data_IF_920369167043
#
_entry.id   IF_920369167043
#
_cell.length_a   1.000
_cell.length_b   1.000
_cell.length_c   1.000
_cell.angle_alpha   90.00
_cell.angle_beta   90.00
_cell.angle_gamma   90.00
#
_symmetry.space_group_name_H-M   'P 1'
#
loop_
_entity.id
_entity.type
_entity.pdbx_description
1 polymer ?
#
# COMPACT_ATOMS: atom_id res chain seq x y z
N UNK A 1 34.63 -83.68 5.62
CA UNK A 1 35.50 -83.05 5.52
C UNK A 1 34.59 -82.04 4.48
N UNK A 2 34.38 -81.09 4.77
CA UNK A 2 33.69 -80.21 4.28
C UNK A 2 33.49 -78.72 4.27
N UNK A 3 33.81 -78.34 2.80
CA UNK A 3 34.53 -76.92 2.86
C UNK A 3 33.46 -75.92 3.03
N UNK A 4 33.67 -75.18 3.62
CA UNK A 4 32.44 -73.72 3.79
C UNK A 4 33.08 -72.63 2.86
N UNK A 5 32.56 -72.50 2.22
CA UNK A 5 32.36 -70.93 0.77
C UNK A 5 31.78 -69.89 1.56
N UNK A 6 32.37 -69.10 1.52
CA UNK A 6 31.85 -67.70 2.33
C UNK A 6 31.48 -66.34 1.54
N UNK A 7 30.53 -66.66 1.39
CA UNK A 7 29.69 -65.47 -0.27
C UNK A 7 30.46 -64.15 0.61
N UNK A 8 30.79 -63.55 0.00
CA UNK A 8 31.32 -61.88 0.59
C UNK A 8 30.26 -61.20 -0.36
N UNK A 9 29.05 -60.56 0.65
CA UNK A 9 28.05 -59.64 -0.04
C UNK A 9 28.83 -58.37 -0.06
N UNK A 10 28.80 -57.64 -1.28
CA UNK A 10 29.11 -56.31 -0.99
C UNK A 10 27.42 -55.28 -1.15
N UNK A 11 27.64 -54.54 -0.11
CA UNK A 11 26.45 -53.71 0.36
C UNK A 11 26.84 -52.40 -0.41
N UNK A 12 26.40 -51.81 -1.70
CA UNK A 12 26.24 -50.41 -2.70
C UNK A 12 25.74 -49.71 -1.83
N UNK A 13 26.37 -49.08 -0.56
CA UNK A 13 25.11 -48.05 -0.24
C UNK A 13 25.49 -46.49 -1.17
N UNK A 14 24.29 -46.86 -1.72
CA UNK A 14 23.89 -45.26 -2.87
C UNK A 14 23.40 -44.27 -1.73
N UNK A 15 24.55 -43.43 -1.40
CA UNK A 15 24.38 -42.11 -0.77
C UNK A 15 23.76 -41.31 -1.37
N UNK A 16 22.34 -41.34 -2.03
CA UNK A 16 21.55 -39.96 -2.21
C UNK A 16 21.81 -38.91 -1.67
N UNK A 17 22.85 -37.97 -1.71
CA UNK A 17 23.15 -36.80 -1.60
C UNK A 17 21.69 -35.70 -1.90
N UNK A 18 20.58 -36.55 -1.42
CA UNK A 18 19.59 -35.10 -1.75
C UNK A 18 20.32 -33.90 -1.40
N UNK A 19 20.85 -32.68 -2.14
CA UNK A 19 20.95 -31.37 -2.80
C UNK A 19 19.55 -30.63 -2.06
N UNK A 20 19.12 -30.84 -0.60
CA UNK A 20 18.02 -29.54 -0.16
C UNK A 20 18.53 -28.18 -1.14
N UNK A 21 18.22 -27.69 -2.17
CA UNK A 21 18.37 -26.53 -2.57
C UNK A 21 17.86 -25.54 -1.78
N UNK A 22 18.70 -25.07 -0.54
CA UNK A 22 17.78 -23.99 0.42
C UNK A 22 17.22 -22.76 -0.35
N UNK A 23 16.15 -22.88 -0.49
CA UNK A 23 14.93 -21.99 -1.35
C UNK A 23 15.39 -20.56 -0.58
N UNK A 24 15.89 -19.94 -1.24
CA UNK A 24 16.32 -18.52 -1.43
C UNK A 24 14.95 -17.67 -0.47
N UNK A 25 14.53 -17.59 0.69
CA UNK A 25 12.81 -16.66 1.30
C UNK A 25 13.84 -15.40 0.28
N UNK A 26 12.71 -14.37 -0.07
CA UNK A 26 12.93 -13.06 -0.82
C UNK A 26 12.30 -12.72 0.46
N UNK A 27 12.90 -11.39 0.65
CA UNK A 27 12.20 -10.36 1.34
C UNK A 27 12.26 -8.96 0.58
N UNK A 28 10.62 -8.81 0.51
CA UNK A 28 10.25 -7.37 0.24
C UNK A 28 10.39 -6.44 1.29
N UNK A 29 10.49 -4.96 1.14
CA UNK A 29 10.31 -3.94 2.51
C UNK A 29 9.67 -3.05 1.82
N UNK A 30 8.21 -3.16 2.33
CA UNK A 30 7.08 -2.63 1.92
C UNK A 30 7.27 -1.21 3.14
N UNK A 31 7.23 -0.15 2.53
CA UNK A 31 6.69 1.23 3.64
C UNK A 31 5.99 2.18 3.21
N UNK A 32 5.22 2.23 4.30
CA UNK A 32 4.00 3.30 3.80
C UNK A 32 3.86 4.25 4.35
N UNK A 33 2.63 5.29 3.68
CA UNK A 33 2.11 6.40 4.73
C UNK A 33 0.96 6.64 4.32
N UNK A 34 -0.09 7.23 5.10
CA UNK A 34 -1.68 7.83 4.91
C UNK A 34 -1.64 8.92 5.80
N UNK A 35 -2.61 10.12 5.05
CA UNK A 35 -2.91 11.09 6.27
C UNK A 35 -1.86 12.02 6.57
N UNK A 36 -1.14 12.33 5.37
CA UNK A 36 0.05 13.23 4.91
C UNK A 36 -0.49 14.68 5.91
N UNK A 37 -1.63 15.44 4.75
CA UNK A 37 -2.24 15.79 5.55
C UNK A 37 -1.41 17.16 5.40
N UNK A 38 -0.73 17.72 4.07
CA UNK A 38 0.26 18.37 4.02
C UNK A 38 1.49 18.69 4.31
N UNK A 39 1.85 18.15 5.84
CA UNK A 39 2.88 18.16 6.71
C UNK A 39 4.12 18.22 5.84
N UNK A 40 4.39 19.38 5.38
CA UNK A 40 5.47 19.61 4.82
C UNK A 40 6.44 19.76 6.18
N UNK A 41 6.40 20.78 6.77
CA UNK A 41 7.22 20.98 7.74
C UNK A 41 7.53 20.06 9.24
N UNK A 42 7.90 19.90 10.15
CA UNK A 42 7.97 18.88 11.47
C UNK A 42 7.34 20.09 12.08
N UNK A 43 6.68 19.00 13.08
CA UNK A 43 6.28 19.82 13.87
C UNK A 43 7.48 20.38 15.22
N UNK A 44 7.44 21.79 15.79
CA UNK A 44 7.79 22.18 16.95
C UNK A 44 8.20 21.20 17.74
N UNK A 45 9.71 21.25 18.35
CA UNK A 45 9.74 20.62 19.89
C UNK A 45 8.71 21.05 20.68
N UNK A 46 8.33 22.02 20.93
CA UNK A 46 7.20 22.45 21.92
C UNK A 46 5.47 22.32 21.52
N UNK A 47 5.64 21.42 20.58
CA UNK A 47 4.29 21.15 20.26
C UNK A 47 3.51 20.22 21.65
N UNK A 48 2.65 20.68 21.55
CA UNK A 48 1.46 20.22 22.69
C UNK A 48 1.30 18.84 23.08
N UNK A 49 1.46 18.50 21.98
CA UNK A 49 1.08 17.00 21.97
C UNK A 49 2.58 16.20 21.98
N UNK A 50 3.20 15.40 22.96
CA UNK A 50 4.35 14.81 22.73
C UNK A 50 5.21 13.72 22.09
N UNK A 51 3.82 13.26 21.90
CA UNK A 51 4.26 12.02 20.95
C UNK A 51 3.91 12.95 18.89
N UNK A 52 4.00 13.66 18.81
CA UNK A 52 4.30 14.70 17.40
C UNK A 52 5.27 15.50 17.53
N UNK A 53 5.42 16.05 18.87
CA UNK A 53 6.96 16.88 18.66
C UNK A 53 8.00 16.23 18.48
N UNK A 54 8.37 17.83 17.72
CA UNK A 54 9.81 17.39 16.61
C UNK A 54 9.87 16.30 15.83
N UNK A 55 8.31 15.68 15.41
CA UNK A 55 8.36 14.59 14.57
C UNK A 55 7.31 15.29 12.77
N UNK A 56 7.06 14.10 12.32
CA UNK A 56 7.02 14.89 10.53
C UNK A 56 8.00 15.45 9.68
N UNK A 57 7.41 16.16 8.84
CA UNK A 57 8.12 17.02 7.57
C UNK A 57 8.69 15.90 6.67
N UNK A 58 7.81 16.21 5.27
CA UNK A 58 8.44 16.09 4.10
C UNK A 58 10.06 15.68 3.87
N UNK A 59 10.69 16.66 4.28
CA UNK A 59 12.03 16.67 3.96
C UNK A 59 12.93 15.69 4.99
N UNK A 60 12.42 15.30 5.93
CA UNK A 60 13.09 14.61 7.08
C UNK A 60 12.71 12.86 6.72
N UNK A 61 11.40 12.75 6.09
CA UNK A 61 10.55 11.75 5.50
C UNK A 61 11.42 10.89 4.29
N UNK A 62 11.70 12.10 3.75
CA UNK A 62 12.71 12.14 2.54
C UNK A 62 14.31 11.38 2.24
N UNK A 63 14.56 12.41 3.51
CA UNK A 63 16.05 11.72 3.87
C UNK A 63 16.33 9.92 4.53
N UNK A 64 14.73 10.04 5.10
CA UNK A 64 14.81 8.75 5.91
C UNK A 64 14.45 7.71 4.77
N UNK A 65 13.65 7.71 3.94
CA UNK A 65 13.27 6.58 2.43
C UNK A 65 14.36 6.62 2.01
N UNK A 66 15.32 7.68 1.68
CA UNK A 66 16.44 7.45 0.64
C UNK A 66 17.82 6.68 1.30
N UNK A 67 18.22 6.66 3.03
CA UNK A 67 18.80 5.75 3.71
C UNK A 67 18.23 4.75 3.68
N UNK A 68 16.88 4.25 3.88
CA UNK A 68 15.91 2.95 3.82
C UNK A 68 16.36 2.44 2.67
N UNK A 69 16.48 2.96 1.10
CA UNK A 69 16.73 2.45 -0.23
C UNK A 69 17.89 2.10 -0.79
N UNK A 70 18.81 2.41 0.31
CA UNK A 70 20.15 2.65 0.36
C UNK A 70 20.48 0.95 0.77
N UNK A 71 19.81 0.74 1.97
CA UNK A 71 19.99 -0.73 2.88
C UNK A 71 19.40 -1.69 2.13
N UNK A 72 18.28 -1.30 1.62
CA UNK A 72 17.10 -2.65 1.11
C UNK A 72 16.43 -2.21 -0.39
N UNK A 73 17.79 -2.85 -1.61
CA UNK A 73 16.94 -2.41 -3.07
C UNK A 73 15.47 -2.93 -3.59
N UNK A 74 15.20 -4.10 -2.67
CA UNK A 74 13.62 -4.75 -2.88
C UNK A 74 12.50 -3.65 -2.34
N UNK A 75 12.69 -2.19 -1.56
CA UNK A 75 12.04 -1.06 -1.01
C UNK A 75 11.01 -0.76 -2.10
N UNK A 76 9.50 -1.16 -1.17
CA UNK A 76 8.78 -0.71 -2.13
C UNK A 76 8.28 0.85 -1.13
N UNK A 77 7.50 1.79 -1.27
CA UNK A 77 6.76 2.78 -0.84
C UNK A 77 5.66 3.27 -1.33
N UNK A 78 4.34 3.32 -0.71
CA UNK A 78 3.03 3.29 -1.11
C UNK A 78 2.29 4.55 -0.27
N UNK A 79 1.52 4.81 -0.93
CA UNK A 79 0.49 5.80 -0.35
C UNK A 79 -1.20 5.42 -0.32
N UNK A 80 -1.99 5.79 0.98
CA UNK A 80 -2.91 5.56 1.15
C UNK A 80 -3.76 6.41 1.43
N UNK A 81 -3.60 7.75 0.55
CA UNK A 81 -4.11 8.69 0.36
C UNK A 81 -3.99 9.76 1.55
N UNK A 82 -5.05 11.17 1.01
CA UNK A 82 -4.96 12.37 1.91
C UNK A 82 -3.40 12.43 2.20
N UNK A 83 -2.80 12.87 0.88
CA UNK A 83 -1.55 13.38 1.01
C UNK A 83 -2.06 15.27 1.58
N UNK A 84 -3.17 15.77 0.80
CA UNK A 84 -3.62 17.16 0.80
C UNK A 84 -4.10 17.61 2.25
N UNK A 85 -4.08 18.70 1.93
CA UNK A 85 -4.81 19.50 2.66
C UNK A 85 -4.45 19.67 4.25
N UNK A 86 -4.05 20.90 5.07
CA UNK A 86 -3.85 21.27 6.13
C UNK A 86 -2.82 21.94 6.92
N UNK A 87 -2.13 22.43 5.32
CA UNK A 87 -1.03 23.26 5.78
C UNK A 87 -1.43 24.56 4.94
N UNK A 88 -0.53 25.80 4.88
CA UNK A 88 -0.29 26.85 4.01
C UNK A 88 0.74 26.63 2.60
N UNK A 89 1.10 25.85 2.83
CA UNK A 89 1.85 24.86 1.42
C UNK A 89 0.80 24.71 0.29
N UNK A 90 0.07 23.52 0.92
CA UNK A 90 -1.26 23.08 0.39
C UNK A 90 -2.48 24.47 0.03
N UNK A 91 -2.42 25.31 0.46
CA UNK A 91 -3.42 26.41 0.74
C UNK A 91 -2.89 27.38 -0.96
N UNK A 92 -1.92 27.50 -0.85
CA UNK A 92 -0.84 28.66 -1.70
C UNK A 92 -0.97 27.31 -2.83
N UNK A 93 -0.12 26.29 -2.94
CA UNK A 93 0.55 25.59 -3.92
C UNK A 93 -0.47 24.49 -4.31
N UNK A 94 -1.65 23.95 -3.95
CA UNK A 94 -2.64 23.68 -4.13
C UNK A 94 -2.67 21.68 -4.41
N UNK A 95 -1.26 21.39 -3.61
CA UNK A 95 -0.62 20.54 -3.88
C UNK A 95 0.05 20.10 -4.35
N UNK A 96 0.88 20.79 -5.57
CA UNK A 96 2.06 20.80 -6.05
C UNK A 96 3.44 20.45 -5.07
N UNK A 97 3.54 21.13 -3.81
CA UNK A 97 4.70 20.88 -3.47
C UNK A 97 4.59 19.24 -2.84
N UNK A 98 3.21 19.07 -2.33
CA UNK A 98 3.15 17.52 -1.95
C UNK A 98 3.50 15.91 -2.89
N UNK A 99 2.98 16.47 -4.38
CA UNK A 99 3.29 15.75 -5.39
C UNK A 99 4.60 15.92 -5.76
N UNK A 100 5.27 16.71 -5.55
CA UNK A 100 6.96 16.95 -6.01
C UNK A 100 8.05 16.11 -5.12
N UNK A 101 7.11 16.60 -3.70
CA UNK A 101 7.88 15.78 -2.54
C UNK A 101 7.92 13.92 -2.18
N UNK A 102 7.20 13.83 -3.08
CA UNK A 102 6.57 12.66 -2.99
C UNK A 102 7.14 11.89 -4.30
N UNK A 103 7.43 12.39 -5.87
CA UNK A 103 7.95 12.09 -6.83
C UNK A 103 9.65 11.78 -6.14
N UNK A 104 10.05 13.40 -4.95
CA UNK A 104 11.55 12.84 -5.36
C UNK A 104 11.84 11.77 -4.13
N UNK A 105 10.70 11.42 -3.55
CA UNK A 105 10.86 9.96 -2.34
C UNK A 105 10.62 8.72 -2.92
N UNK A 106 10.21 8.62 -4.20
CA UNK A 106 10.24 7.59 -5.27
C UNK A 106 9.13 6.67 -4.97
N UNK A 107 7.86 7.07 -4.63
CA UNK A 107 6.77 6.59 -4.22
C UNK A 107 6.47 5.68 -5.57
N UNK A 108 5.86 4.54 -5.43
CA UNK A 108 5.75 2.99 -6.32
C UNK A 108 4.42 3.05 -6.64
N UNK A 109 3.32 3.93 -5.78
CA UNK A 109 1.78 4.20 -6.27
C UNK A 109 1.12 4.60 -4.69
N UNK A 110 0.13 5.27 -5.04
CA UNK A 110 -0.18 6.19 -4.65
C UNK A 110 -1.97 6.64 -4.34
N UNK A 111 -3.00 5.80 -3.28
CA UNK A 111 -4.61 5.79 -4.41
C UNK A 111 -5.45 7.33 -3.16
N UNK A 112 -6.33 7.60 -3.66
CA UNK A 112 -7.29 8.84 -3.64
C UNK A 112 -7.81 8.91 -2.36
N UNK A 113 -7.77 9.88 -1.32
CA UNK A 113 -8.64 10.09 -0.10
C UNK A 113 -9.86 11.04 -0.50
N UNK A 114 -10.35 11.33 0.47
CA UNK A 114 -11.27 12.64 0.29
C UNK A 114 -10.70 14.15 0.44
N UNK A 115 -9.52 14.44 0.58
CA UNK A 115 -8.80 15.61 0.95
C UNK A 115 -8.24 16.26 -0.96
N UNK A 116 -8.29 14.74 -1.42
CA UNK A 116 -7.81 14.82 -3.20
C UNK A 116 -8.52 15.83 -3.93
N UNK A 117 -10.00 15.95 -3.19
CA UNK A 117 -10.98 16.93 -4.27
C UNK A 117 -10.83 17.94 -3.44
N UNK A 118 -10.39 18.51 -2.56
CA UNK A 118 -10.79 19.80 -1.67
C UNK A 118 -10.79 21.01 -2.94
N UNK A 119 -9.71 20.61 -3.95
CA UNK A 119 -9.99 21.92 -5.04
C UNK A 119 -10.03 21.70 -6.10
N UNK A 120 -11.13 20.91 -6.33
CA UNK A 120 -11.50 20.02 -7.34
C UNK A 120 -11.26 19.30 -8.63
N UNK A 121 -11.90 18.55 -9.59
CA UNK A 121 -11.34 17.32 -10.43
C UNK A 121 -9.99 17.89 -11.40
N UNK A 122 -10.20 19.32 -11.67
CA UNK A 122 -8.83 19.99 -12.90
C UNK A 122 -7.81 19.94 -11.56
N UNK A 123 -7.96 20.18 -10.59
CA UNK A 123 -7.10 20.25 -9.86
C UNK A 123 -6.11 19.27 -9.85
N UNK A 124 -7.11 17.67 -9.23
CA UNK A 124 -6.31 16.96 -9.24
C UNK A 124 -5.79 15.96 -10.49
N UNK A 125 -6.48 16.59 -11.57
CA UNK A 125 -5.71 16.01 -12.76
C UNK A 125 -4.59 16.86 -13.28
N UNK A 126 -4.36 17.91 -12.83
CA UNK A 126 -3.21 18.55 -12.81
C UNK A 126 -1.86 18.11 -12.01
N UNK A 127 -2.23 17.26 -10.69
CA UNK A 127 -1.27 17.37 -9.80
C UNK A 127 -1.01 15.56 -10.26
N UNK A 128 -1.97 14.75 -10.84
CA UNK A 128 -2.00 13.52 -11.27
C UNK A 128 -0.78 13.36 -12.69
N UNK A 129 -1.19 14.09 -13.32
CA UNK A 129 0.00 14.55 -14.33
C UNK A 129 1.08 14.57 -14.57
N UNK A 130 1.19 15.23 -12.80
CA UNK A 130 2.79 15.53 -12.51
C UNK A 130 3.23 14.66 -11.44
N UNK A 131 2.22 13.60 -11.64
CA UNK A 131 3.03 12.27 -10.46
C UNK A 131 3.67 11.46 -11.11
N UNK A 132 4.88 11.02 -10.37
CA UNK A 132 5.73 10.08 -11.17
C UNK A 132 5.83 8.49 -11.25
N UNK A 133 4.23 8.35 -10.66
CA UNK A 133 3.84 6.82 -9.61
C UNK A 133 2.73 7.07 -10.05
N UNK A 134 2.01 5.97 -10.32
CA UNK A 134 0.59 5.34 -10.53
C UNK A 134 -0.32 5.82 -9.33
N UNK A 135 -1.33 6.72 -9.72
CA UNK A 135 -2.45 7.04 -8.66
C UNK A 135 -3.82 5.55 -9.09
N UNK A 136 -3.97 5.01 -7.82
CA UNK A 136 -4.66 3.76 -8.38
C UNK A 136 -5.98 4.16 -7.41
N UNK A 137 -7.06 3.65 -8.20
CA UNK A 137 -8.06 3.26 -7.12
C UNK A 137 -9.48 2.98 -7.86
N UNK A 138 -10.22 1.51 -7.57
CA UNK A 138 -10.90 1.22 -8.15
C UNK A 138 -12.62 1.16 -7.97
N UNK A 139 -12.55 1.68 -6.87
CA UNK A 139 -13.82 2.20 -6.80
C UNK A 139 -14.53 3.27 -6.98
N UNK A 140 -13.44 4.43 -8.03
CA UNK A 140 -14.12 5.53 -8.40
C UNK A 140 -14.18 5.48 -9.46
N UNK A 141 -15.47 5.24 -10.73
CA UNK A 141 -15.32 5.38 -11.97
C UNK A 141 -15.62 6.90 -12.30
N UNK A 142 -14.55 6.96 -13.24
CA UNK A 142 -13.40 8.90 -13.13
C UNK A 142 -13.81 8.60 -15.22
N UNK A 143 -14.80 8.11 -15.89
CA UNK A 143 -15.07 7.87 -16.74
C UNK A 143 -15.95 9.44 -16.88
N UNK A 144 -15.45 10.67 -18.51
CA UNK A 144 -16.34 11.69 -19.11
C UNK A 144 -15.72 12.57 -17.42
N UNK A 145 -14.95 12.27 -16.94
CA UNK A 145 -13.82 13.60 -16.03
C UNK A 145 -12.91 13.85 -16.04
N UNK A 146 -12.29 15.37 -15.21
CA UNK A 146 -10.80 15.72 -15.71
C UNK A 146 -9.57 14.17 -15.47
N UNK A 147 -10.61 12.91 -14.73
CA UNK A 147 -9.42 12.52 -13.95
C UNK A 147 -8.99 10.82 -15.30
N UNK A 148 -9.93 11.10 -16.50
CA UNK A 148 -10.37 9.89 -16.91
C UNK A 148 -9.10 9.64 -17.80
N UNK A 149 -7.94 8.22 -17.64
CA UNK A 149 -7.07 7.88 -17.95
C UNK A 149 -5.57 8.21 -17.05
N UNK A 150 -6.20 9.32 -16.19
CA UNK A 150 -4.47 8.98 -14.40
C UNK A 150 -4.94 8.37 -14.02
N UNK A 151 -6.56 8.33 -13.74
CA UNK A 151 -6.35 7.40 -12.36
C UNK A 151 -6.79 5.63 -13.15
N UNK A 152 -5.78 4.49 -12.60
CA UNK A 152 -6.11 3.46 -12.81
C UNK A 152 -6.42 2.51 -12.25
N UNK A 153 -7.41 1.80 -11.89
CA UNK A 153 -7.58 0.67 -10.99
C UNK A 153 -7.01 0.01 -10.67
N UNK A 154 -6.03 -0.29 -10.85
CA UNK A 154 -4.65 -0.79 -10.27
C UNK A 154 -3.72 -0.94 -11.06
N UNK A 155 -2.09 -1.23 -10.49
CA UNK A 155 -1.14 -1.47 -11.39
C UNK A 155 -0.14 -2.82 -10.71
N UNK A 156 0.88 -3.54 -11.72
CA UNK A 156 1.76 -4.52 -11.33
C UNK A 156 2.99 -3.64 -11.42
N UNK A 157 3.63 -4.43 -10.16
CA UNK A 157 5.32 -3.82 -9.88
C UNK A 157 5.70 -5.49 -10.03
N UNK A 158 7.23 -5.44 -10.80
CA UNK A 158 8.00 -6.52 -10.47
C UNK A 158 9.04 -6.16 -9.52
N UNK A 159 9.03 -6.65 -8.30
CA UNK A 159 10.51 -6.55 -7.48
C UNK A 159 11.15 -7.83 -7.34
N UNK A 160 12.17 -7.68 -7.62
CA UNK A 160 13.07 -9.19 -7.48
C UNK A 160 12.38 -10.66 -8.12
N UNK A 161 11.85 -10.45 -9.31
CA UNK A 161 11.28 -11.75 -9.39
C UNK A 161 9.83 -11.44 -8.63
N UNK A 162 9.12 -10.98 -8.11
CA UNK A 162 8.06 -10.80 -7.79
C UNK A 162 7.15 -10.13 -8.09
N UNK A 163 5.75 -10.86 -8.31
CA UNK A 163 4.75 -9.76 -9.10
C UNK A 163 3.71 -9.22 -8.14
N UNK A 164 3.84 -8.15 -7.74
CA UNK A 164 2.96 -7.63 -6.85
C UNK A 164 2.03 -6.65 -7.45
N UNK A 165 0.78 -6.90 -7.30
CA UNK A 165 -0.59 -6.42 -7.61
C UNK A 165 -1.17 -5.28 -6.76
N UNK A 166 -0.95 -4.07 -7.22
CA UNK A 166 -1.43 -3.03 -6.14
C UNK A 166 -2.77 -2.53 -6.87
N UNK A 167 -3.68 -2.40 -5.64
CA UNK A 167 -5.22 -1.37 -6.52
C UNK A 167 -5.59 -0.96 -4.58
N UNK A 168 -6.31 0.40 -5.05
CA UNK A 168 -6.71 1.32 -4.18
C UNK A 168 -8.42 1.56 -4.20
N UNK A 169 -8.48 1.81 -3.40
CA UNK A 169 -9.89 2.27 -3.10
C UNK A 169 -10.15 3.60 -1.67
N UNK A 170 -11.40 4.28 -2.57
CA UNK A 170 -11.69 5.59 -2.06
C UNK A 170 -12.70 5.84 -1.02
N UNK A 171 -13.02 6.60 -0.16
CA UNK A 171 -13.75 7.05 0.53
C UNK A 171 -15.37 7.14 0.18
N UNK A 172 -16.38 6.81 0.79
CA UNK A 172 -17.69 7.77 -0.28
C UNK A 172 -17.63 8.97 -0.09
N UNK A 173 -17.78 9.57 -1.38
CA UNK A 173 -17.65 11.15 -1.38
C UNK A 173 -18.91 11.76 -0.61
N UNK A 174 -20.35 11.01 -0.80
CA UNK A 174 -21.28 12.10 0.16
C UNK A 174 -20.60 12.10 1.91
N UNK A 175 -21.12 13.34 2.16
CA UNK A 175 -20.97 13.99 3.18
C UNK A 175 -19.57 14.15 3.40
N UNK A 176 -18.60 13.22 2.75
CA UNK A 176 -17.25 13.76 2.90
C UNK A 176 -17.02 14.98 2.11
N UNK A 177 -16.82 15.44 0.53
CA UNK A 177 -16.55 15.91 -0.31
C UNK A 177 -18.11 16.95 -0.66
N UNK A 178 -17.44 18.26 -0.95
CA UNK A 178 -18.11 18.91 -1.82
C UNK A 178 -18.59 18.31 -3.10
N UNK A 179 -19.93 18.39 -3.77
CA UNK A 179 -20.72 17.65 -4.83
C UNK A 179 -20.13 18.42 -5.81
N UNK A 180 -20.04 19.91 -5.96
CA UNK A 180 -19.06 20.45 -7.46
C UNK A 180 -17.97 20.12 -7.43
N UNK A 181 -16.76 19.68 -6.18
CA UNK A 181 -15.40 18.82 -6.54
C UNK A 181 -15.32 17.43 -6.53
N UNK A 182 -16.51 16.64 -6.85
CA UNK A 182 -16.47 15.19 -7.59
C UNK A 182 -17.81 15.59 -8.81
N UNK A 183 -17.98 16.35 -9.51
CA UNK A 183 -19.01 16.28 -10.27
C UNK A 183 -19.06 15.43 -11.06
N UNK A 184 -19.55 14.12 -11.24
CA UNK A 184 -18.96 13.49 -12.37
C UNK A 184 -18.58 11.76 -11.95
N UNK A 185 -18.05 11.86 -10.98
CA UNK A 185 -17.12 10.74 -10.42
C UNK A 185 -18.31 10.02 -9.60
N UNK A 186 -18.58 8.38 -9.79
CA UNK A 186 -19.46 7.83 -9.11
C UNK A 186 -18.40 6.83 -8.04
N UNK A 187 -18.60 6.64 -6.89
CA UNK A 187 -18.36 5.74 -5.58
C UNK A 187 -19.29 4.64 -6.04
N UNK A 188 -17.98 3.52 -6.46
CA UNK A 188 -19.43 2.10 -6.42
C UNK A 188 -18.64 1.67 -5.34
N UNK A 189 -19.38 0.09 -4.83
CA UNK A 189 -19.43 -0.28 -3.75
C UNK A 189 -17.87 -0.93 -3.71
N UNK A 190 -16.89 -0.66 -2.54
CA UNK A 190 -15.64 -0.57 -2.58
C UNK A 190 -15.24 -2.30 -2.13
N UNK A 191 -15.99 -2.72 -1.72
CA UNK A 191 -16.04 -5.11 -1.46
C UNK A 191 -16.07 -5.48 -2.32
N UNK A 192 -17.24 -5.07 -3.16
CA UNK A 192 -17.23 -5.55 -5.00
C UNK A 192 -16.13 -5.43 -5.46
N UNK A 193 -15.70 -3.99 -5.59
CA UNK A 193 -14.56 -3.87 -6.42
C UNK A 193 -13.26 -4.59 -5.95
N UNK A 194 -13.26 -4.19 -4.85
CA UNK A 194 -11.81 -4.99 -4.58
C UNK A 194 -11.70 -6.69 -4.10
N UNK A 195 -13.13 -7.50 -4.76
CA UNK A 195 -12.94 -8.53 -5.15
C UNK A 195 -12.38 -8.68 -6.60
N UNK A 196 -13.44 -8.09 -7.03
CA UNK A 196 -12.91 -8.16 -8.42
C UNK A 196 -11.55 -7.89 -8.99
N UNK A 197 -11.27 -6.86 -8.24
CA UNK A 197 -9.93 -6.64 -8.78
C UNK A 197 -8.90 -7.56 -8.28
N UNK A 198 -8.92 -7.96 -6.88
CA UNK A 198 -8.14 -8.83 -6.03
C UNK A 198 -8.13 -10.06 -7.44
N UNK A 199 -9.16 -10.87 -7.42
CA UNK A 199 -9.07 -12.17 -8.86
C UNK A 199 -8.80 -11.68 -9.58
N UNK A 200 -8.72 -10.62 -10.22
CA UNK A 200 -7.92 -10.45 -11.63
C UNK A 200 -6.37 -10.32 -11.68
N UNK A 201 -5.94 -9.85 -10.67
CA UNK A 201 -4.78 -9.80 -10.11
C UNK A 201 -4.36 -11.17 -9.65
N UNK A 202 -4.64 -11.92 -9.16
CA UNK A 202 -4.52 -13.12 -8.69
C UNK A 202 -4.46 -14.16 -9.80
N UNK A 203 -5.78 -14.42 -10.38
CA UNK A 203 -5.63 -15.50 -11.86
C UNK A 203 -5.29 -14.69 -13.30
N UNK A 204 -5.43 -13.38 -13.55
CA UNK A 204 -5.01 -13.25 -14.66
C UNK A 204 -3.98 -12.55 -14.61
N UNK A 205 -3.31 -11.43 -13.52
CA UNK A 205 -1.94 -10.63 -13.81
C UNK A 205 -1.09 -11.65 -13.22
N UNK A 206 -1.71 -12.99 -12.42
CA UNK A 206 -0.66 -13.94 -11.83
C UNK A 206 0.26 -12.92 -10.76
N UNK A 207 -0.09 -12.37 -9.54
CA UNK A 207 0.59 -11.78 -8.78
C UNK A 207 0.77 -12.42 -7.68
N UNK A 208 2.07 -12.78 -7.07
CA UNK A 208 2.50 -13.39 -5.99
C UNK A 208 1.84 -12.60 -4.78
N UNK A 209 1.66 -11.52 -4.61
CA UNK A 209 1.51 -10.38 -3.67
C UNK A 209 0.04 -9.76 -4.07
N UNK A 210 -0.56 -9.26 -3.74
CA UNK A 210 -2.08 -8.25 -3.76
C UNK A 210 -1.92 -7.57 -2.68
N UNK A 211 -1.97 -6.17 -2.42
CA UNK A 211 -1.87 -4.88 -1.63
C UNK A 211 -2.99 -4.12 -2.24
N UNK A 212 -3.55 -4.04 -1.25
CA UNK A 212 -4.91 -3.21 -1.05
C UNK A 212 -4.74 -1.79 -0.31
N UNK A 213 -4.17 -0.52 -1.29
CA UNK A 213 -4.78 0.90 -0.86
C UNK A 213 -5.80 1.37 -0.02
N UNK A 214 -6.02 1.45 0.78
CA UNK A 214 -7.00 1.71 1.45
C UNK A 214 -7.47 3.06 2.29
N UNK A 215 -8.35 3.85 1.63
CA UNK A 215 -8.83 5.51 2.16
C UNK A 215 -9.94 4.93 2.87
N UNK A 216 -10.63 3.93 3.34
CA UNK A 216 -12.15 3.65 3.82
C UNK A 216 -12.26 4.12 5.40
N UNK A 217 -11.17 3.90 6.22
CA UNK A 217 -10.78 3.61 7.58
C UNK A 217 -10.51 2.62 8.57
N UNK A 218 -10.42 2.32 9.46
CA UNK A 218 -9.89 0.66 10.01
C UNK A 218 -11.79 0.17 10.36
N UNK A 219 -12.31 0.62 11.09
CA UNK A 219 -13.60 0.04 11.56
C UNK A 219 -14.58 0.95 11.65
N UNK A 220 -15.88 1.00 12.10
CA UNK A 220 -16.76 1.49 13.06
C UNK A 220 -17.96 2.09 11.72
N UNK A 221 -17.29 1.80 10.31
CA UNK A 221 -18.36 2.27 9.77
C UNK A 221 -18.52 0.93 8.25
N UNK A 222 -20.07 1.52 7.56
CA UNK A 222 -19.96 0.17 6.77
C UNK A 222 -19.44 0.15 5.97
N UNK A 223 -18.22 0.69 5.58
CA UNK A 223 -17.20 0.39 4.52
C UNK A 223 -15.93 0.45 5.28
N UNK A 224 -14.97 -0.41 5.66
CA UNK A 224 -13.84 -0.35 6.38
C UNK A 224 -12.95 -1.16 6.41
N UNK A 225 -11.69 -0.94 6.63
CA UNK A 225 -10.81 -1.92 6.27
C UNK A 225 -11.35 -3.31 6.78
N UNK A 226 -11.53 -3.73 8.07
CA UNK A 226 -12.43 -4.80 8.74
C UNK A 226 -13.33 -5.36 7.90
N UNK A 227 -14.14 -4.66 7.46
CA UNK A 227 -15.68 -5.01 6.63
C UNK A 227 -14.95 -5.67 5.36
N UNK A 228 -13.46 -4.81 4.96
CA UNK A 228 -13.31 -5.43 3.46
C UNK A 228 -12.92 -6.73 3.44
N UNK A 229 -11.89 -7.06 4.77
CA UNK A 229 -11.37 -7.94 4.88
C UNK A 229 -11.88 -9.10 5.21
N UNK A 230 -13.31 -9.30 5.68
CA UNK A 230 -13.69 -10.11 6.21
C UNK A 230 -15.04 -10.47 5.16
N UNK A 231 -14.70 -9.75 4.27
CA UNK A 231 -15.55 -9.95 3.01
C UNK A 231 -15.24 -10.27 1.83
N UNK A 232 -13.85 -10.03 1.55
CA UNK A 232 -13.35 -10.78 0.41
C UNK A 232 -12.11 -11.73 0.63
N UNK A 233 -11.55 -12.09 -0.50
CA UNK A 233 -10.77 -13.18 -0.77
C UNK A 233 -9.30 -12.44 -1.53
N UNK A 234 -8.23 -13.28 -1.54
CA UNK A 234 -7.03 -12.90 -2.70
C UNK A 234 -6.50 -11.63 -2.37
N UNK A 235 -6.50 -10.69 -1.17
CA UNK A 235 -5.50 -9.34 -0.31
C UNK A 235 -5.14 -10.16 0.41
N UNK A 236 -3.37 -9.87 0.39
CA UNK A 236 -2.65 -10.42 1.33
C UNK A 236 -2.48 -9.71 2.56
N UNK A 237 -2.58 -8.10 2.26
CA UNK A 237 -2.22 -7.08 2.63
C UNK A 237 -2.83 -5.74 2.71
N UNK A 238 -3.41 -5.33 4.10
CA UNK A 238 -4.19 -3.92 3.27
C UNK A 238 -3.31 -2.60 4.07
N UNK A 239 -3.23 -1.60 3.38
CA UNK A 239 -2.35 -0.16 4.05
C UNK A 239 -3.56 0.66 3.74
N UNK A 240 -3.98 1.16 5.31
CA UNK A 240 -5.23 2.04 5.37
C UNK A 240 -4.86 3.53 5.74
N UNK A 241 -6.08 4.15 5.81
CA UNK A 241 -5.64 5.32 5.70
C UNK A 241 -6.81 5.85 6.87
N UNK A 242 -7.44 7.52 6.09
CA UNK A 242 -8.68 8.21 6.82
C UNK A 242 -9.44 7.92 8.21
N UNK A 243 -9.13 6.94 9.11
CA UNK A 243 -9.35 6.98 9.84
C UNK A 243 -8.38 7.61 11.12
N UNK A 244 -6.95 7.69 10.70
CA UNK A 244 -6.17 8.41 11.53
C UNK A 244 -5.54 7.48 12.69
N UNK A 245 -6.00 6.32 12.60
CA UNK A 245 -5.99 4.74 13.74
C UNK A 245 -4.18 4.88 13.25
N UNK A 246 -3.39 4.18 14.08
CA UNK A 246 -2.09 4.18 14.80
C UNK A 246 -2.04 2.85 15.06
N UNK A 247 -1.25 2.25 14.18
CA UNK A 247 -0.71 0.36 14.90
C UNK A 247 0.73 0.72 14.69
N UNK A 248 1.15 0.18 15.83
CA UNK A 248 2.77 -0.14 15.96
C UNK A 248 2.77 -1.43 15.09
N UNK A 249 2.33 -2.39 15.21
CA UNK A 249 1.97 -3.60 14.43
C UNK A 249 0.80 -3.71 13.96
N UNK A 250 1.10 -4.22 12.78
CA UNK A 250 -0.11 -4.74 12.17
C UNK A 250 -1.46 -5.74 12.61
N UNK A 251 -2.68 -5.24 12.95
CA UNK A 251 -3.78 -6.16 13.21
C UNK A 251 -3.79 -7.04 12.08
N UNK A 252 -4.99 -7.83 12.43
CA UNK A 252 -5.03 -9.48 11.74
C UNK A 252 -6.14 -9.57 11.71
N UNK A 253 -6.95 -9.73 10.71
CA UNK A 253 -8.70 -10.27 10.49
C UNK A 253 -8.71 -11.18 9.23
N UNK A 254 -9.39 -12.18 9.38
CA UNK A 254 -9.43 -13.49 8.76
C UNK A 254 -10.47 -12.46 7.69
N UNK A 255 -9.89 -13.19 6.36
CA UNK A 255 -11.05 -13.00 5.19
C UNK A 255 -11.91 -14.77 4.59
N UNK A 256 -12.70 -14.37 3.53
CA UNK A 256 -13.46 -15.31 3.25
C UNK A 256 -13.02 -16.37 3.23
N UNK A 257 -11.61 -16.99 3.53
CA UNK A 257 -10.98 -18.20 3.23
C UNK A 257 -10.16 -18.84 4.18
N UNK A 258 -10.65 -17.95 5.60
CA UNK A 258 -10.10 -17.77 6.89
C UNK A 258 -8.55 -17.49 7.08
N UNK A 259 -8.00 -16.83 6.12
CA UNK A 259 -6.63 -17.01 6.16
C UNK A 259 -6.40 -15.02 6.46
N UNK A 260 -5.30 -14.96 7.89
CA UNK A 260 -5.49 -14.04 8.39
C UNK A 260 -4.40 -12.79 7.28
N UNK A 261 -5.49 -11.71 7.28
CA UNK A 261 -4.85 -10.73 5.98
C UNK A 261 -3.95 -9.31 7.46
N UNK A 262 -3.13 -9.23 7.09
CA UNK A 262 -3.27 -7.82 8.01
C UNK A 262 -3.22 -6.52 7.58
N UNK A 263 -3.55 -5.76 8.70
CA UNK A 263 -3.75 -4.15 7.93
C UNK A 263 -3.33 -3.71 9.24
N UNK A 264 -2.35 -1.88 8.21
CA UNK A 264 -1.74 -1.15 9.13
C UNK A 264 -1.97 0.49 8.67
N UNK A 265 -2.16 1.15 9.55
CA UNK A 265 -2.43 2.62 9.44
C UNK A 265 -1.17 3.00 10.67
N UNK A 266 -0.96 4.24 9.83
CA UNK A 266 0.01 4.83 10.55
C UNK A 266 -0.22 6.64 11.31
N UNK A 267 -1.29 6.63 11.56
CA UNK A 267 -2.01 7.93 12.58
C UNK A 267 -2.07 9.08 10.91
N UNK A 268 -2.26 10.33 11.34
CA UNK A 268 -1.92 11.38 10.55
C UNK A 268 -0.93 12.37 10.48
N UNK A 269 -0.91 13.09 9.70
CA UNK A 269 0.80 14.01 9.40
C UNK A 269 1.92 13.25 8.95
N UNK A 270 1.48 11.92 8.61
CA UNK A 270 2.73 11.15 8.15
C UNK A 270 3.91 11.53 9.36
N UNK A 271 3.63 11.58 10.49
CA UNK A 271 4.69 11.72 11.88
C UNK A 271 5.29 10.22 12.36
N UNK A 272 4.91 8.94 11.60
CA UNK A 272 5.22 7.31 11.05
C UNK A 272 5.47 7.03 10.18
N UNK A 273 6.19 6.66 9.71
CA UNK A 273 6.42 5.72 8.01
C UNK A 273 6.09 4.11 8.86
N UNK A 274 5.11 3.22 8.09
CA UNK A 274 4.79 2.05 8.33
C UNK A 274 5.98 1.14 7.62
N UNK A 275 6.55 0.37 8.55
CA UNK A 275 7.29 -1.20 7.97
C UNK A 275 6.90 -2.13 7.81
N UNK A 276 6.59 -2.87 6.67
CA UNK A 276 5.92 -4.25 6.71
C UNK A 276 7.08 -5.07 5.78
N UNK A 277 7.43 -6.35 6.58
CA UNK A 277 8.53 -6.89 5.81
C UNK A 277 7.89 -8.65 5.24
N UNK A 278 7.62 -8.68 4.03
CA UNK A 278 6.93 -9.75 3.02
C UNK A 278 8.27 -10.82 2.88
N UNK A 279 8.42 -12.17 3.63
CA UNK A 279 8.82 -13.14 3.26
C UNK A 279 8.34 -14.08 2.32
N UNK A 280 9.09 -14.15 0.98
CA UNK A 280 8.73 -15.15 0.04
C UNK A 280 9.31 -15.83 -0.22
N UNK A 281 8.50 -17.65 -0.26
CA UNK A 281 9.63 -19.01 -0.95
C UNK A 281 9.25 -18.58 -2.45
N UNK A 282 10.57 -18.87 -3.08
CA UNK A 282 10.36 -18.53 -4.65
C UNK A 282 11.68 -19.61 -4.94
#
# INVERSE_FOLDING_TARGET
MIMLNRILGLFLACLVSGMLSARNAKELYIYHTNDMHSRVEPFPAYFPDSVLADKAGMVRRAAFIRGERERHKNLLLFDSGDFSQGSPYYNLFKGEVEIKLMNEMGYDAGTIGNHEFDFGLDNMARLFRMAEFPIVCANYAVEGTALEGLVKEYTVIERDGIRIGVFGLGAPLEGLVSRANCEGVKFEDPVAEAQRIADLLRNRERCDLVVCLSHLGWDGTPYSDVKLIECTRNIDLVLGGHSHSYFEKPKRYKNLDGMEVPVQQMGKHAAFVGKIIVTMDK
#
